data_IF_164757043802
#
_entry.id   IF_164757043802
#
_cell.length_a   1.000
_cell.length_b   1.000
_cell.length_c   1.000
_cell.angle_alpha   90.00
_cell.angle_beta   90.00
_cell.angle_gamma   90.00
#
_symmetry.space_group_name_H-M   'P 1'
#
loop_
_entity.id
_entity.type
_entity.pdbx_description
1 polymer ?
#
# COMPACT_ATOMS: atom_id res chain seq x y z
N UNK A 1 -2.63 -4.35 -5.07
CA UNK A 1 -2.37 -2.75 -6.23
C UNK A 1 -1.43 -1.95 -6.07
N UNK A 2 -1.77 -1.16 -7.06
CA UNK A 2 -0.11 0.05 -6.96
C UNK A 2 -0.51 0.98 -6.67
N UNK A 3 0.23 1.42 -5.51
CA UNK A 3 -0.05 2.16 -4.97
C UNK A 3 -0.14 3.88 -5.47
N UNK A 4 -0.33 4.26 -6.26
CA UNK A 4 -0.35 5.21 -7.43
C UNK A 4 -1.95 5.13 -7.90
N UNK A 5 -2.50 4.34 -8.13
CA UNK A 5 -3.85 3.76 -8.33
C UNK A 5 -4.88 4.39 -6.68
N UNK A 6 -4.40 3.47 -5.55
CA UNK A 6 -4.54 3.82 -4.38
C UNK A 6 -5.01 5.47 -3.85
N UNK A 7 -4.06 5.98 -4.42
CA UNK A 7 -3.80 7.65 -4.32
C UNK A 7 -4.81 8.11 -4.78
N UNK A 8 -5.81 7.52 -6.12
CA UNK A 8 -6.34 8.14 -6.93
C UNK A 8 -7.84 7.76 -6.32
N UNK A 9 -7.90 6.63 -6.12
CA UNK A 9 -9.55 6.10 -5.59
C UNK A 9 -9.43 6.82 -4.26
N UNK A 10 -8.34 7.37 -3.66
CA UNK A 10 -8.61 7.47 -1.95
C UNK A 10 -8.10 8.87 -1.71
N UNK A 11 -8.42 10.22 -2.89
CA UNK A 11 -7.59 11.30 -2.16
C UNK A 11 -7.61 12.29 -1.18
N UNK A 12 -6.83 12.72 -0.41
CA UNK A 12 -6.84 13.37 0.59
C UNK A 12 -7.56 12.16 1.97
N UNK A 13 -7.27 11.13 1.52
CA UNK A 13 -8.38 10.44 2.84
C UNK A 13 -6.67 9.44 3.49
N UNK A 14 -7.21 9.18 4.78
CA UNK A 14 -6.08 7.74 5.58
C UNK A 14 -6.69 6.63 5.00
N UNK A 15 -5.72 5.73 4.65
CA UNK A 15 -5.97 4.66 4.15
C UNK A 15 -5.28 3.55 4.62
N UNK A 16 -5.97 2.75 5.08
CA UNK A 16 -5.46 1.34 6.40
C UNK A 16 -5.22 0.49 5.15
N UNK A 17 -3.96 -0.01 4.58
CA UNK A 17 -3.70 -0.80 3.66
C UNK A 17 -3.20 -2.47 5.03
N UNK A 18 -3.03 -3.63 4.04
CA UNK A 18 -2.32 -4.58 4.01
C UNK A 18 -1.58 -5.13 3.60
N UNK A 19 -0.72 -5.43 3.74
CA UNK A 19 0.48 -5.93 2.91
C UNK A 19 0.45 -7.42 2.64
N UNK A 20 0.51 -8.01 1.59
CA UNK A 20 0.31 -9.05 0.88
C UNK A 20 1.32 -10.11 0.47
N UNK A 21 2.59 -8.64 -0.02
CA UNK A 21 3.90 -9.58 -0.81
C UNK A 21 4.79 -8.44 -0.72
N UNK A 22 5.75 -8.53 0.09
CA UNK A 22 7.00 -7.75 0.18
C UNK A 22 8.19 -8.42 0.19
N UNK A 23 9.53 -8.09 -0.42
CA UNK A 23 10.83 -8.43 -0.78
C UNK A 23 11.73 -7.64 0.29
N UNK A 24 12.97 -7.98 1.05
CA UNK A 24 13.76 -6.97 1.52
C UNK A 24 14.91 -6.96 0.60
N UNK A 25 15.42 -5.32 0.53
CA UNK A 25 16.76 -5.20 0.17
C UNK A 25 17.67 -4.67 0.61
N UNK A 26 18.44 -5.27 0.80
CA UNK A 26 19.45 -5.35 2.52
C UNK A 26 18.75 -5.33 3.61
N UNK A 27 18.79 -3.87 4.06
CA UNK A 27 17.72 -3.90 5.55
C UNK A 27 16.43 -2.73 4.96
N UNK A 28 15.90 -3.34 4.20
CA UNK A 28 14.66 -1.63 3.60
C UNK A 28 14.08 -3.17 3.44
N UNK A 29 12.49 -3.26 3.80
CA UNK A 29 11.64 -4.49 3.27
C UNK A 29 10.54 -3.31 1.91
N UNK A 30 10.43 -3.67 1.27
CA UNK A 30 9.80 -2.63 -0.28
C UNK A 30 8.61 -3.71 -0.63
N UNK A 31 7.72 -3.20 -0.37
CA UNK A 31 6.35 -3.66 -0.12
C UNK A 31 5.60 -3.72 -2.27
N UNK A 32 5.50 -5.08 -2.75
CA UNK A 32 5.55 -5.51 -3.87
C UNK A 32 3.80 -5.73 -4.31
N UNK A 33 3.31 -5.96 -3.38
CA UNK A 33 1.78 -6.10 -3.21
C UNK A 33 0.83 -5.71 -2.07
N UNK A 34 0.02 -5.08 -1.92
CA UNK A 34 -0.83 -4.93 -0.96
C UNK A 34 -2.64 -3.93 -1.17
N UNK A 35 -3.32 -4.74 -0.46
CA UNK A 35 -4.63 -4.33 -0.36
C UNK A 35 -5.34 -3.10 0.67
N UNK A 36 -6.28 -2.33 0.41
CA UNK A 36 -6.84 -1.12 1.59
C UNK A 36 -7.62 -1.91 1.75
N UNK A 37 -8.39 -1.81 3.24
CA UNK A 37 -9.22 -2.67 3.94
C UNK A 37 -9.91 -1.30 4.99
N UNK A 38 -9.38 -0.39 4.73
CA UNK A 38 -10.35 0.83 4.77
C UNK A 38 -9.44 2.48 4.60
N UNK A 39 -10.93 3.66 4.77
CA UNK A 39 -10.53 4.52 4.02
C UNK A 39 -11.08 5.38 5.07
N UNK A 40 -10.54 6.54 5.69
CA UNK A 40 -11.34 7.21 6.91
C UNK A 40 -10.97 9.01 6.33
#
# INVERSE_FOLDING_TARGET
MKWNDVRKIYPNQFVKIQVLDYHMDKNTEYIDDMTVINAI
#
